data_IF_101700463611
#
_entry.id   IF_101700463611
#
_cell.length_a   1.000
_cell.length_b   1.000
_cell.length_c   1.000
_cell.angle_alpha   90.00
_cell.angle_beta   90.00
_cell.angle_gamma   90.00
#
_symmetry.space_group_name_H-M   'P 1'
#
loop_
_entity.id
_entity.type
_entity.pdbx_description
1 polymer ?
#
# COMPACT_ATOMS: atom_id res chain seq x y z
N UNK A 1 1.36 30.47 -16.23
CA UNK A 1 1.41 29.37 -14.76
C UNK A 1 0.76 27.74 -15.11
N UNK A 2 2.16 27.13 -15.81
CA UNK A 2 0.83 25.80 -15.99
C UNK A 2 1.21 25.19 -14.89
N UNK A 3 0.01 24.61 -14.63
CA UNK A 3 -0.62 23.39 -13.43
C UNK A 3 0.40 22.07 -14.00
N UNK A 4 1.16 22.12 -12.26
CA UNK A 4 2.49 20.89 -12.48
C UNK A 4 1.00 19.75 -12.50
N UNK A 5 1.57 18.94 -13.99
CA UNK A 5 0.57 17.93 -14.31
C UNK A 5 0.58 16.49 -12.79
N UNK A 6 -0.52 16.21 -12.79
CA UNK A 6 -0.75 15.56 -11.72
C UNK A 6 -0.23 14.05 -12.12
N UNK A 7 0.86 13.63 -11.19
CA UNK A 7 1.77 12.85 -11.16
C UNK A 7 0.71 11.48 -11.43
N UNK A 8 1.35 10.49 -12.61
CA UNK A 8 0.55 9.46 -13.15
C UNK A 8 -0.06 8.68 -12.31
N UNK A 9 -1.34 7.93 -11.85
CA UNK A 9 -2.31 7.00 -11.28
C UNK A 9 -1.20 5.94 -10.36
N UNK A 10 -0.22 5.65 -11.19
CA UNK A 10 1.15 5.01 -10.54
C UNK A 10 1.70 5.10 -9.47
N UNK A 11 2.07 6.82 -9.37
CA UNK A 11 3.03 7.11 -8.55
C UNK A 11 2.11 7.72 -7.34
N UNK A 12 2.24 7.02 -6.44
CA UNK A 12 1.40 7.18 -4.91
C UNK A 12 2.36 7.81 -3.90
N UNK A 13 1.84 9.31 -4.11
CA UNK A 13 2.43 11.11 -3.24
C UNK A 13 1.15 10.74 -2.05
N UNK A 14 2.06 11.58 -0.49
CA UNK A 14 1.32 11.81 0.50
C UNK A 14 0.42 12.96 0.00
N UNK A 15 -1.08 13.20 -0.33
CA UNK A 15 -1.65 14.18 -0.47
C UNK A 15 -1.73 15.51 1.06
N UNK A 16 -2.02 14.70 1.77
CA UNK A 16 -1.84 14.94 3.45
C UNK A 16 -0.07 14.99 4.14
N UNK A 17 0.07 15.88 5.40
CA UNK A 17 1.15 15.97 6.05
C UNK A 17 1.94 14.30 6.39
N UNK A 18 0.75 14.13 6.66
CA UNK A 18 1.30 12.45 6.92
C UNK A 18 -0.13 11.48 6.36
N UNK A 19 0.16 10.11 5.87
CA UNK A 19 -0.44 8.53 5.41
C UNK A 19 -0.19 7.48 5.76
N UNK A 20 -1.17 6.23 5.55
CA UNK A 20 -1.13 5.42 5.53
C UNK A 20 -1.30 4.51 4.95
N UNK A 21 -0.34 3.53 4.13
CA UNK A 21 0.04 2.84 2.67
C UNK A 21 -0.34 1.71 3.52
N UNK A 22 -0.51 0.81 2.24
CA UNK A 22 -0.46 -0.65 2.26
C UNK A 22 1.42 -1.07 1.91
N UNK A 23 1.72 -1.74 2.41
CA UNK A 23 3.07 -2.13 2.43
C UNK A 23 3.31 -3.84 1.60
N UNK A 24 2.45 -4.44 1.96
CA UNK A 24 1.95 -6.20 1.77
C UNK A 24 1.53 -6.51 0.16
N UNK A 25 0.62 -7.57 0.33
CA UNK A 25 0.16 -7.79 -1.28
C UNK A 25 -1.38 -6.95 -1.53
N UNK A 26 -1.85 -6.98 -2.87
CA UNK A 26 -2.70 -6.56 -2.85
C UNK A 26 -3.80 -7.27 -2.11
N UNK A 27 -4.55 -6.94 -1.60
CA UNK A 27 -6.15 -7.68 -0.80
C UNK A 27 -7.78 -6.78 -1.24
N UNK A 28 -8.59 -7.49 -1.00
CA UNK A 28 -9.81 -6.96 -0.20
C UNK A 28 -9.83 -6.87 0.94
N UNK A 29 -10.21 -5.27 1.09
CA UNK A 29 -10.17 -4.90 2.20
C UNK A 29 -12.30 -4.55 2.63
N UNK A 30 -12.47 -5.09 4.06
CA UNK A 30 -14.26 -4.98 4.14
C UNK A 30 -14.06 -3.72 4.87
N UNK A 31 -15.26 -2.97 4.12
CA UNK A 31 -15.96 -1.64 5.00
C UNK A 31 -15.57 -1.48 6.53
N UNK A 32 -16.00 -2.59 7.31
CA UNK A 32 -16.04 -2.44 8.80
C UNK A 32 -14.39 -2.50 8.82
N UNK A 33 -13.33 -2.87 8.56
CA UNK A 33 -12.01 -2.91 9.09
C UNK A 33 -11.66 -1.48 8.31
N UNK A 34 -11.74 -0.83 7.53
CA UNK A 34 -11.81 0.69 7.47
C UNK A 34 -12.55 1.91 8.19
N UNK A 35 -13.59 0.83 8.67
CA UNK A 35 -14.61 1.92 9.72
C UNK A 35 -13.70 1.84 11.49
N UNK A 36 -13.43 0.80 11.00
CA UNK A 36 -12.31 0.38 12.30
C UNK A 36 -11.05 1.38 13.05
N UNK A 37 -10.47 0.87 11.38
CA UNK A 37 -9.16 1.88 11.31
C UNK A 37 -9.52 3.43 11.24
N UNK A 38 -10.70 3.79 10.95
CA UNK A 38 -10.87 5.02 10.89
C UNK A 38 -11.32 5.74 12.44
N UNK A 39 -11.98 4.92 13.11
CA UNK A 39 -12.41 5.31 14.71
C UNK A 39 -11.04 4.94 15.41
N UNK A 40 -10.36 4.48 15.00
CA UNK A 40 -9.16 4.33 15.83
C UNK A 40 -8.17 5.41 15.84
N UNK A 41 -8.35 5.99 14.36
CA UNK A 41 -7.38 6.76 14.16
C UNK A 41 -8.21 8.33 14.87
N UNK A 42 -9.30 8.63 14.86
CA UNK A 42 -10.18 9.18 15.51
C UNK A 42 -10.06 9.25 16.69
N UNK A 43 -10.29 8.28 17.53
CA UNK A 43 -9.94 7.72 19.29
C UNK A 43 -8.71 8.62 19.50
N UNK A 44 -7.60 8.22 18.48
CA UNK A 44 -6.14 8.46 19.06
C UNK A 44 -5.77 10.02 19.37
N UNK A 45 -6.36 10.52 17.93
CA UNK A 45 -6.19 12.12 17.99
C UNK A 45 -7.03 12.89 18.38
N UNK A 46 -8.27 12.55 19.41
CA UNK A 46 -9.30 13.03 19.61
C UNK A 46 -8.96 14.35 20.49
N UNK A 47 -9.33 15.70 20.40
CA UNK A 47 -9.04 16.68 20.97
C UNK A 47 -8.16 17.76 20.09
N UNK A 48 -7.51 16.98 19.08
CA UNK A 48 -6.82 17.92 17.89
C UNK A 48 -7.11 18.55 17.03
N UNK A 49 -6.51 19.44 16.68
CA UNK A 49 -7.29 20.00 14.99
C UNK A 49 -6.54 19.22 14.05
N UNK A 50 -7.67 18.33 13.43
CA UNK A 50 -7.00 17.59 12.15
C UNK A 50 -8.10 17.43 11.54
N UNK A 51 -7.34 17.64 10.05
CA UNK A 51 -8.77 16.54 8.80
C UNK A 51 -8.41 15.27 8.36
N UNK A 52 -8.83 14.12 7.99
CA UNK A 52 -8.92 12.61 8.37
C UNK A 52 -9.36 12.48 6.73
N UNK A 53 -8.74 12.74 5.72
CA UNK A 53 -8.92 12.07 4.57
C UNK A 53 -8.97 10.77 3.95
N UNK A 54 -10.27 10.08 3.28
CA UNK A 54 -10.11 8.90 3.33
C UNK A 54 -9.84 9.10 1.49
N UNK A 55 -8.75 8.47 1.04
CA UNK A 55 -8.28 8.17 0.07
C UNK A 55 -9.07 6.55 -0.99
N UNK A 56 -10.06 6.55 -0.56
CA UNK A 56 -10.56 4.94 -1.02
C UNK A 56 -11.97 4.56 -0.41
N UNK A 57 -13.00 4.21 -1.27
CA UNK A 57 -14.38 4.20 -0.98
C UNK A 57 -14.57 2.77 -1.19
N UNK A 58 -15.50 1.75 -0.55
CA UNK A 58 -15.91 0.50 -0.60
C UNK A 58 -16.59 0.48 -1.62
N UNK A 59 -16.75 0.02 -2.60
CA UNK A 59 -17.75 0.64 -4.08
C UNK A 59 -18.15 -1.36 -4.66
N UNK A 60 -17.26 -2.21 -4.08
CA UNK A 60 -18.05 -3.26 -4.69
C UNK A 60 -18.29 -3.94 -3.45
N UNK A 61 -19.86 -4.57 -4.23
CA UNK A 61 -20.56 -5.56 -3.18
C UNK A 61 -20.18 -7.33 -3.03
N UNK A 62 -19.80 -7.60 -1.76
CA UNK A 62 -19.48 -9.38 -1.60
C UNK A 62 -21.05 -9.59 -1.23
N UNK A 63 -21.24 -10.90 -2.40
CA UNK A 63 -22.53 -11.69 -1.39
C UNK A 63 -21.87 -13.31 -1.02
N UNK A 64 -22.00 -13.78 0.06
CA UNK A 64 -21.89 -14.58 0.41
C UNK A 64 -23.10 -15.98 0.75
N UNK A 65 -22.68 -17.14 0.59
CA UNK A 65 -23.57 -18.25 0.31
C UNK A 65 -23.37 -18.46 1.92
N UNK A 66 -24.52 -19.11 2.67
CA UNK A 66 -24.24 -19.68 3.79
C UNK A 66 -23.78 -20.65 3.89
N UNK A 67 -22.81 -21.25 5.36
CA UNK A 67 -21.92 -22.29 5.41
C UNK A 67 -22.84 -23.32 5.39
N UNK A 68 -23.39 -23.67 5.78
CA UNK A 68 -24.90 -24.38 6.16
C UNK A 68 -25.00 -25.25 4.83
N UNK A 69 -25.15 -24.32 3.73
CA UNK A 69 -26.00 -24.45 2.36
C UNK A 69 -25.00 -25.76 1.75
N UNK A 70 -25.45 -26.51 0.85
CA UNK A 70 -24.64 -27.49 -0.27
C UNK A 70 -24.64 -26.70 -1.49
N UNK A 71 -23.18 -26.70 -2.25
CA UNK A 71 -22.75 -26.03 -3.22
C UNK A 71 -24.44 -26.16 -4.71
N UNK A 72 -24.09 -24.91 -5.65
CA UNK A 72 -25.48 -24.86 -6.46
C UNK A 72 -26.27 -23.98 -6.08
N UNK A 73 -27.32 -24.04 -6.87
CA UNK A 73 -28.76 -23.20 -6.38
C UNK A 73 -28.43 -21.75 -6.69
N UNK A 74 -27.26 -21.06 -7.09
CA UNK A 74 -27.33 -19.99 -7.76
C UNK A 74 -26.65 -18.84 -6.69
N UNK A 75 -26.62 -17.51 -6.73
CA UNK A 75 -25.72 -16.54 -5.63
C UNK A 75 -26.45 -16.06 -4.64
N UNK A 76 -25.32 -16.39 -3.73
CA UNK A 76 -25.82 -16.30 -2.31
C UNK A 76 -26.59 -14.66 -2.22
N UNK A 77 -27.10 -14.33 -0.87
CA UNK A 77 -27.56 -13.05 -0.43
C UNK A 77 -25.85 -12.07 -0.17
N UNK A 78 -26.82 -10.79 -0.23
CA UNK A 78 -25.58 -9.45 0.10
C UNK A 78 -25.05 -10.03 1.79
N UNK A 79 -23.59 -9.09 1.70
CA UNK A 79 -23.24 -9.43 2.97
C UNK A 79 -22.14 -8.55 3.11
N UNK A 80 -21.59 -8.14 2.82
CA UNK A 80 -20.41 -6.54 2.99
C UNK A 80 -20.39 -6.03 1.64
N UNK A 81 -19.77 -4.49 1.91
CA UNK A 81 -18.95 -3.88 1.30
C UNK A 81 -17.87 -4.14 1.11
N UNK A 82 -16.82 -3.99 0.33
CA UNK A 82 -15.30 -4.51 -0.12
C UNK A 82 -14.60 -2.71 -1.07
N UNK A 83 -13.93 -3.55 -1.01
CA UNK A 83 -12.67 -2.72 -1.88
C UNK A 83 -11.62 -3.21 -2.20
N UNK A 84 -11.12 -3.65 -3.84
CA UNK A 84 -9.69 -3.69 -3.75
C UNK A 84 -8.47 -2.56 -3.45
N UNK A 85 -7.71 -3.19 -3.01
CA UNK A 85 -6.58 -2.45 -2.61
C UNK A 85 -5.31 -2.57 -3.42
N UNK A 86 -4.82 -2.20 -4.37
CA UNK A 86 -3.49 -2.41 -5.00
C UNK A 86 -1.99 -2.27 -3.62
N UNK A 87 -1.26 -2.92 -4.68
CA UNK A 87 -0.04 -2.74 -3.41
C UNK A 87 0.50 -1.51 -3.09
N UNK A 88 0.91 -0.80 -2.39
CA UNK A 88 1.33 0.79 -1.77
C UNK A 88 0.53 1.50 -2.49
N UNK A 89 -1.06 1.76 -2.15
CA UNK A 89 -1.83 2.74 -2.08
C UNK A 89 -2.36 3.10 -0.60
N UNK A 90 -2.31 4.36 -0.78
CA UNK A 90 -2.37 5.17 0.70
C UNK A 90 -4.02 5.14 0.74
N UNK A 91 -4.20 4.82 2.37
CA UNK A 91 -6.22 4.52 2.36
C UNK A 91 -5.96 5.81 3.02
N UNK A 92 -5.68 6.10 4.18
CA UNK A 92 -5.65 7.45 5.01
C UNK A 92 -4.73 8.41 5.00
N UNK A 93 -4.82 9.58 5.08
CA UNK A 93 -4.37 10.70 4.84
C UNK A 93 -4.55 11.88 5.99
N UNK A 94 -3.75 12.60 6.89
CA UNK A 94 -4.12 13.31 7.73
C UNK A 94 -3.09 14.46 7.65
N UNK A 95 -3.96 15.94 7.37
CA UNK A 95 -4.06 16.84 7.31
C UNK A 95 -3.75 17.50 8.39
N UNK A 96 -2.99 18.28 9.04
CA UNK A 96 -3.38 19.44 10.69
C UNK A 96 -2.00 19.56 11.33
N UNK A 97 -2.21 20.40 12.41
CA UNK A 97 -1.06 20.67 13.23
C UNK A 97 -1.22 19.56 14.58
N UNK A 98 -0.33 18.30 14.27
CA UNK A 98 -0.58 17.16 14.94
C UNK A 98 1.09 16.67 14.73
N UNK A 99 1.80 16.53 15.80
CA UNK A 99 3.25 16.13 16.23
C UNK A 99 3.67 14.95 15.35
N UNK A 100 4.73 14.46 14.53
CA UNK A 100 4.52 13.58 14.21
C UNK A 100 4.50 11.93 14.95
N UNK A 101 5.00 11.82 15.98
CA UNK A 101 5.49 10.92 16.89
C UNK A 101 3.87 10.23 17.08
N UNK A 102 2.42 11.23 17.64
CA UNK A 102 0.92 10.76 17.79
C UNK A 102 0.48 10.48 16.32
N UNK A 103 0.88 11.32 15.69
CA UNK A 103 0.45 10.56 14.01
C UNK A 103 1.12 9.08 13.69
N UNK A 104 2.02 9.06 13.63
CA UNK A 104 2.94 7.79 13.81
C UNK A 104 2.42 6.38 14.61
N UNK A 105 2.39 6.93 15.87
CA UNK A 105 1.15 6.19 16.93
C UNK A 105 -0.24 6.00 16.13
N UNK A 106 -0.88 6.66 16.33
CA UNK A 106 -2.11 6.44 15.64
C UNK A 106 -2.75 5.64 14.59
N UNK A 107 -1.39 5.82 13.72
CA UNK A 107 -1.48 5.14 12.04
C UNK A 107 -1.06 3.93 12.87
N UNK A 108 0.24 3.51 13.74
CA UNK A 108 0.12 2.05 13.91
C UNK A 108 -0.85 1.52 14.42
N UNK A 109 -1.53 1.85 15.36
CA UNK A 109 -2.32 1.33 16.17
C UNK A 109 -3.86 1.49 15.58
N UNK A 110 -4.41 2.12 13.73
CA UNK A 110 -4.78 1.53 12.68
C UNK A 110 -4.43 0.65 11.81
N UNK A 111 -3.16 0.51 11.63
CA UNK A 111 -2.61 -0.46 10.63
C UNK A 111 -2.85 -2.42 11.53
N UNK A 112 -2.71 -2.29 12.96
CA UNK A 112 -2.95 -3.21 13.70
C UNK A 112 -4.55 -3.32 13.01
N UNK A 113 -5.33 -3.01 13.26
CA UNK A 113 -6.92 -3.60 12.38
C UNK A 113 -6.99 -3.73 11.51
N UNK A 114 -6.49 -3.21 10.64
CA UNK A 114 -6.71 -3.45 9.56
C UNK A 114 -5.88 -4.79 8.88
N UNK A 115 -6.14 -5.76 8.32
CA UNK A 115 -5.65 -7.07 7.17
C UNK A 115 -4.26 -6.22 6.57
N UNK A 116 -3.51 -7.50 6.68
CA UNK A 116 -2.37 -6.86 6.04
C UNK A 116 -1.00 -6.39 6.88
N UNK A 117 0.13 -5.68 5.81
CA UNK A 117 0.99 -4.65 6.76
C UNK A 117 1.35 -3.74 5.93
N UNK A 118 1.09 -2.61 6.93
CA UNK A 118 0.92 -1.26 6.50
C UNK A 118 2.31 0.08 7.11
N UNK A 119 2.36 0.73 5.92
CA UNK A 119 3.53 1.82 6.73
C UNK A 119 3.12 3.06 6.77
N UNK A 120 3.76 4.12 7.56
CA UNK A 120 3.40 5.14 7.51
C UNK A 120 4.49 5.62 6.57
N UNK A 121 3.74 7.25 6.44
CA UNK A 121 4.60 7.55 5.40
C UNK A 121 4.28 9.55 5.71
N UNK A 122 5.35 10.07 5.21
CA UNK A 122 5.21 11.64 5.16
C UNK A 122 5.14 11.58 4.01
N UNK A 123 4.87 13.79 4.19
CA UNK A 123 4.83 14.28 3.01
C UNK A 123 5.71 14.34 1.86
N UNK A 124 7.35 14.01 2.67
CA UNK A 124 8.51 14.04 1.88
C UNK A 124 9.10 13.12 1.02
N UNK A 125 8.43 11.70 1.93
CA UNK A 125 8.62 10.27 1.38
C UNK A 125 8.71 10.41 -0.36
N UNK A 126 9.63 9.63 -1.29
CA UNK A 126 9.19 9.49 -2.61
C UNK A 126 8.33 9.03 -2.82
N UNK A 127 7.71 8.61 -4.08
CA UNK A 127 6.76 7.98 -4.40
C UNK A 127 7.18 6.87 -4.57
N UNK A 128 5.97 5.71 -4.83
CA UNK A 128 6.24 4.23 -4.79
C UNK A 128 5.45 4.30 -6.10
N UNK A 129 5.90 3.13 -6.84
CA UNK A 129 5.47 2.35 -7.98
C UNK A 129 5.70 1.11 -7.51
N UNK A 130 4.36 0.21 -7.72
CA UNK A 130 4.69 -0.74 -7.52
C UNK A 130 5.13 -1.45 -5.95
N UNK A 131 6.37 -2.17 -5.90
CA UNK A 131 7.32 -2.20 -4.77
C UNK A 131 8.17 -1.79 -4.48
N UNK A 132 8.96 -0.84 -5.40
CA UNK A 132 10.12 0.22 -5.88
C UNK A 132 9.56 1.77 -5.09
N UNK A 133 10.50 1.77 -4.33
CA UNK A 133 10.32 3.58 -3.66
C UNK A 133 10.89 4.34 -4.54
N UNK A 134 10.60 5.28 -5.26
CA UNK A 134 11.41 6.62 -6.13
C UNK A 134 11.96 7.19 -5.48
N UNK A 135 12.98 6.67 -4.72
CA UNK A 135 14.19 7.65 -4.12
C UNK A 135 16.10 6.98 -4.49
N UNK A 136 17.06 7.48 -4.21
CA UNK A 136 18.04 6.94 -4.73
C UNK A 136 18.74 6.91 -6.40
N UNK A 137 18.20 7.93 -7.08
CA UNK A 137 18.57 8.03 -8.44
C UNK A 137 17.65 6.86 -8.86
N UNK A 138 16.40 6.60 -8.76
CA UNK A 138 15.79 5.81 -9.63
C UNK A 138 14.35 6.35 -9.92
N UNK A 139 14.42 6.67 -11.20
CA UNK A 139 13.06 7.59 -11.90
C UNK A 139 11.91 6.54 -12.37
N UNK A 140 11.15 7.45 -12.98
CA UNK A 140 9.83 6.01 -13.10
C UNK A 140 9.88 6.19 -14.53
N UNK A 141 11.33 6.90 -15.61
CA UNK A 141 11.67 6.14 -16.71
C UNK A 141 12.39 5.55 -16.71
N UNK A 142 13.57 5.08 -15.31
CA UNK A 142 14.47 4.25 -15.92
C UNK A 142 13.88 2.81 -15.02
N UNK A 143 12.80 3.07 -14.83
CA UNK A 143 11.72 1.60 -14.18
C UNK A 143 11.30 1.40 -15.44
N UNK A 144 10.70 1.72 -16.31
CA UNK A 144 10.02 1.71 -18.14
C UNK A 144 10.99 1.50 -18.95
N UNK A 145 12.49 1.73 -18.84
CA UNK A 145 13.63 0.84 -19.92
C UNK A 145 14.10 -0.43 -19.60
N UNK A 146 14.19 -1.35 -20.27
CA UNK A 146 14.75 -2.58 -20.32
C UNK A 146 15.51 -2.99 -20.01
N UNK A 147 16.63 -2.26 -20.20
CA UNK A 147 18.06 -2.27 -19.51
C UNK A 147 18.27 -0.92 -18.61
N UNK A 148 18.42 -1.15 -17.66
CA UNK A 148 18.66 -0.70 -15.75
C UNK A 148 20.13 -0.46 -15.80
N UNK A 149 20.80 0.08 -15.25
CA UNK A 149 21.86 0.39 -14.53
C UNK A 149 21.16 0.20 -12.86
N UNK A 150 22.07 -0.74 -12.00
CA UNK A 150 21.69 -1.00 -10.85
C UNK A 150 21.89 0.47 -9.85
N UNK A 151 20.72 0.47 -9.29
CA UNK A 151 20.58 1.80 -8.54
C UNK A 151 21.53 2.04 -7.55
N UNK A 152 22.01 3.66 -7.26
CA UNK A 152 23.22 4.09 -7.20
C UNK A 152 23.18 3.26 -4.96
N UNK A 153 24.68 2.79 -5.30
CA UNK A 153 24.98 1.74 -3.57
C UNK A 153 25.00 0.25 -3.53
N UNK A 154 23.65 0.01 -4.79
CA UNK A 154 24.44 -1.74 -5.06
C UNK A 154 25.50 -2.29 -5.36
N UNK A 155 26.38 -1.52 -6.06
CA UNK A 155 27.28 -2.11 -6.75
C UNK A 155 28.70 -2.92 -5.30
N UNK A 156 28.41 -2.81 -3.88
CA UNK A 156 28.57 -3.82 -3.08
C UNK A 156 27.69 -4.46 -2.56
N UNK A 157 27.12 -5.02 -3.08
CA UNK A 157 25.79 -6.18 -2.95
C UNK A 157 26.45 -7.59 -3.78
N UNK A 158 27.16 -8.86 -3.00
CA UNK A 158 27.91 -9.63 -3.25
C UNK A 158 26.31 -10.30 -4.46
N UNK A 159 27.12 -10.25 -6.11
CA UNK A 159 26.06 -11.02 -6.89
C UNK A 159 25.65 -12.87 -6.36
N UNK A 160 24.37 -12.79 -5.99
CA UNK A 160 24.01 -14.23 -5.95
C UNK A 160 24.87 -15.03 -6.64
N UNK A 161 25.56 -16.29 -5.96
CA UNK A 161 26.42 -16.94 -6.03
C UNK A 161 26.48 -17.81 -7.60
N UNK A 162 27.03 -17.26 -9.04
CA UNK A 162 26.69 -18.44 -10.00
C UNK A 162 26.26 -19.78 -9.90
N UNK A 163 25.00 -19.80 -10.24
CA UNK A 163 24.90 -21.54 -10.42
C UNK A 163 26.01 -22.56 -11.07
N UNK A 164 26.85 -22.68 -10.59
CA UNK A 164 28.04 -23.56 -11.64
C UNK A 164 26.90 -24.58 -12.08
N UNK A 165 26.58 -24.18 -13.40
CA UNK A 165 26.48 -25.62 -13.85
C UNK A 165 27.73 -26.78 -14.35
N UNK A 166 27.60 -27.69 -13.62
CA UNK A 166 28.57 -28.65 -13.78
C UNK A 166 27.80 -29.64 -14.44
N UNK A 167 28.10 -29.35 -15.89
CA UNK A 167 28.08 -29.95 -17.23
C UNK A 167 29.00 -31.65 -16.64
N UNK A 168 28.46 -32.63 -16.21
CA UNK A 168 29.12 -33.82 -16.04
C UNK A 168 29.15 -34.02 -17.81
N UNK A 169 30.05 -33.82 -18.91
CA UNK A 169 30.11 -35.08 -20.22
C UNK A 169 30.11 -36.51 -19.73
N UNK A 170 28.56 -36.87 -20.64
CA UNK A 170 29.09 -38.44 -20.84
C UNK A 170 29.86 -38.90 -21.60
N UNK A 171 30.97 -39.44 -20.88
CA UNK A 171 31.46 -40.61 -21.48
C UNK A 171 31.27 -41.84 -21.56
N UNK A 172 30.85 -42.87 -22.61
CA UNK A 172 30.95 -43.40 -22.58
C UNK A 172 30.49 -44.34 -23.74
#
# INVERSE_FOLDING_TARGET
MSLPADPPEEQQSCGGDFGLRMKDHDRRMPASALKIAEETIKRRLRGMNYKLYKRVSANIGVYTKGNEQRMGKGKGKFDYWTVRLPVSRIVFELKGDVHEKVAREAFRLAGHKLPGLWEFVNKNDPPVVGITKLGNGVTLDSLKRARRNPPLGTNNLASPPKSASSSSDPTQ
#
